data_IF_010670145200
#
_entry.id   IF_010670145200
#
_cell.length_a   1.000
_cell.length_b   1.000
_cell.length_c   1.000
_cell.angle_alpha   90.00
_cell.angle_beta   90.00
_cell.angle_gamma   90.00
#
_symmetry.space_group_name_H-M   'P 1'
#
loop_
_entity.id
_entity.type
_entity.pdbx_description
1 polymer ?
#
# COMPACT_ATOMS: atom_id res chain seq x y z
N UNK A 1 -29.34 34.87 -23.81
CA UNK A 1 -28.68 33.51 -23.57
C UNK A 1 -27.31 33.58 -22.93
N UNK A 2 -27.30 34.13 -22.19
CA UNK A 2 -26.01 34.18 -21.23
C UNK A 2 -26.43 34.09 -19.63
N UNK A 3 -27.37 33.45 -19.16
CA UNK A 3 -27.83 33.66 -17.65
C UNK A 3 -27.67 32.82 -16.99
N UNK A 4 -27.97 31.18 -17.90
CA UNK A 4 -27.97 30.01 -17.22
C UNK A 4 -26.93 29.13 -16.91
N UNK A 5 -25.80 29.18 -17.50
CA UNK A 5 -24.23 29.20 -17.68
C UNK A 5 -23.46 29.52 -16.92
N UNK A 6 -24.24 30.63 -15.81
CA UNK A 6 -23.29 31.48 -14.61
C UNK A 6 -23.70 30.72 -13.83
N UNK A 7 -25.39 30.53 -13.12
CA UNK A 7 -25.69 30.19 -12.19
C UNK A 7 -25.07 28.99 -11.57
N UNK A 8 -24.54 27.88 -12.79
CA UNK A 8 -24.53 26.50 -13.02
C UNK A 8 -22.88 26.58 -12.08
N UNK A 9 -21.56 27.68 -12.65
CA UNK A 9 -20.33 28.48 -12.08
C UNK A 9 -20.60 28.66 -10.40
N UNK A 10 -21.36 28.63 -9.72
CA UNK A 10 -21.84 29.68 -8.93
C UNK A 10 -22.32 28.91 -8.06
N UNK A 11 -23.28 27.69 -8.02
CA UNK A 11 -23.19 26.41 -7.34
C UNK A 11 -22.28 25.45 -7.25
N UNK A 12 -21.21 25.28 -8.21
CA UNK A 12 -19.69 24.49 -8.18
C UNK A 12 -19.42 25.12 -7.47
N UNK A 13 -19.55 26.36 -7.49
CA UNK A 13 -18.27 26.91 -6.06
C UNK A 13 -18.47 27.04 -4.75
N UNK A 14 -20.08 27.60 -4.38
CA UNK A 14 -20.42 26.95 -3.14
C UNK A 14 -20.61 25.55 -2.62
N UNK A 15 -20.60 24.98 -3.11
CA UNK A 15 -20.47 23.12 -2.90
C UNK A 15 -19.25 22.63 -2.39
N UNK A 16 -18.22 23.88 -2.37
CA UNK A 16 -16.44 23.50 -2.51
C UNK A 16 -16.23 23.62 -0.65
N UNK A 17 -17.55 24.62 0.11
CA UNK A 17 -17.16 25.29 1.35
C UNK A 17 -18.21 24.45 2.45
N UNK A 18 -18.24 23.05 2.61
CA UNK A 18 -18.51 22.65 4.39
C UNK A 18 -18.27 21.19 4.40
N UNK A 19 -17.12 20.64 3.95
CA UNK A 19 -16.56 19.14 4.63
C UNK A 19 -14.74 20.26 4.50
N UNK A 20 -14.28 20.19 5.75
CA UNK A 20 -12.66 20.70 5.40
C UNK A 20 -11.65 19.17 4.64
N UNK A 21 -11.67 19.61 3.25
CA UNK A 21 -10.81 18.94 2.48
C UNK A 21 -9.62 18.97 2.42
N UNK A 22 -9.02 18.54 3.66
CA UNK A 22 -7.60 18.32 4.33
C UNK A 22 -7.15 17.29 3.20
N UNK A 23 -5.45 17.57 2.77
CA UNK A 23 -4.93 16.56 2.36
C UNK A 23 -4.58 15.51 2.76
N UNK A 24 -4.82 14.08 1.65
CA UNK A 24 -4.43 12.64 2.17
C UNK A 24 -3.92 12.77 3.13
N UNK A 25 -2.38 13.52 3.04
CA UNK A 25 -0.47 13.42 3.61
C UNK A 25 -1.63 14.22 4.58
N UNK A 26 -1.96 15.36 5.40
CA UNK A 26 -2.55 15.73 6.12
C UNK A 26 -3.57 15.09 7.15
N UNK A 27 -4.17 14.40 6.47
CA UNK A 27 -4.95 13.57 7.35
C UNK A 27 -3.88 12.20 7.90
N UNK A 28 -3.14 12.01 6.95
CA UNK A 28 -2.08 10.87 7.91
C UNK A 28 -1.25 11.67 8.72
N UNK A 29 -0.54 12.59 8.66
CA UNK A 29 0.45 13.56 9.52
C UNK A 29 -0.74 13.56 10.74
N UNK A 30 -1.97 13.96 10.37
CA UNK A 30 -2.83 14.53 12.31
C UNK A 30 -3.40 13.31 12.78
N UNK A 31 -3.23 11.79 12.40
CA UNK A 31 -3.03 10.55 12.56
C UNK A 31 -1.88 9.96 13.35
N UNK A 32 -1.07 10.78 13.13
CA UNK A 32 0.94 10.29 13.57
C UNK A 32 0.25 9.96 14.94
N UNK A 33 1.25 9.57 15.52
CA UNK A 33 1.61 9.45 17.16
C UNK A 33 2.21 10.82 17.80
N UNK A 34 2.47 11.85 17.16
CA UNK A 34 2.53 12.85 17.59
C UNK A 34 1.92 13.60 17.92
N UNK A 35 1.14 13.70 16.98
CA UNK A 35 -0.83 14.38 17.29
C UNK A 35 -1.64 13.74 18.61
N UNK A 36 -0.91 12.58 19.24
CA UNK A 36 -1.26 11.71 20.14
C UNK A 36 -0.70 13.05 22.01
N UNK A 37 0.10 13.46 21.27
CA UNK A 37 1.00 13.74 22.54
C UNK A 37 0.39 14.63 23.85
N UNK A 38 -0.45 15.15 23.30
CA UNK A 38 -1.64 15.66 24.08
C UNK A 38 -2.55 14.86 24.88
N UNK A 39 -2.58 13.35 24.60
CA UNK A 39 -3.17 12.39 25.51
C UNK A 39 -2.96 11.52 26.51
N UNK A 40 -3.29 11.72 27.60
CA UNK A 40 -2.79 10.58 28.66
C UNK A 40 -2.05 8.86 28.34
N UNK A 41 -2.56 8.84 27.00
CA UNK A 41 -1.91 8.13 26.52
C UNK A 41 -0.76 7.74 25.70
N UNK A 42 -0.17 9.43 26.02
CA UNK A 42 1.06 9.16 25.11
C UNK A 42 2.65 8.44 25.71
N UNK A 43 2.60 8.60 27.28
CA UNK A 43 3.14 7.31 27.34
C UNK A 43 3.65 5.91 27.33
N UNK A 44 2.24 5.22 27.46
CA UNK A 44 2.46 4.36 26.71
C UNK A 44 2.86 3.71 25.68
N UNK A 45 2.08 5.22 24.59
CA UNK A 45 2.97 4.60 23.30
C UNK A 45 4.19 5.27 22.95
N UNK A 46 4.90 6.04 23.67
CA UNK A 46 6.03 6.38 23.95
C UNK A 46 6.73 4.88 24.20
N UNK A 47 6.48 4.11 25.23
CA UNK A 47 6.96 2.72 25.60
C UNK A 47 6.89 1.67 25.44
N UNK A 48 5.80 1.73 24.00
CA UNK A 48 5.27 0.60 22.87
C UNK A 48 5.98 0.83 21.55
N UNK A 49 6.52 2.12 21.58
CA UNK A 49 7.35 2.50 20.17
C UNK A 49 8.11 1.00 19.55
N UNK A 50 8.83 -0.03 19.95
CA UNK A 50 9.07 -0.81 19.45
C UNK A 50 8.07 -2.14 18.85
N UNK A 51 7.06 -2.17 19.45
CA UNK A 51 6.10 -2.78 18.97
C UNK A 51 5.06 -2.02 17.90
N UNK A 52 4.90 -0.78 17.64
CA UNK A 52 4.25 0.23 16.87
C UNK A 52 5.25 1.10 16.05
N UNK A 53 6.27 0.80 15.09
CA UNK A 53 6.47 1.62 14.62
C UNK A 53 6.04 2.46 13.62
N UNK A 54 6.25 3.82 13.40
CA UNK A 54 5.76 4.83 12.41
C UNK A 54 6.05 4.09 10.71
N UNK A 55 7.26 3.10 10.34
CA UNK A 55 7.34 2.85 9.45
C UNK A 55 7.79 1.54 9.56
N UNK A 56 7.24 0.40 8.01
CA UNK A 56 7.48 -1.05 8.54
C UNK A 56 8.89 -1.51 8.23
N UNK A 57 9.61 -2.17 9.32
CA UNK A 57 11.04 -2.32 8.96
C UNK A 57 11.34 -3.34 7.75
N UNK A 58 12.34 -2.86 7.19
CA UNK A 58 12.73 -3.77 6.32
C UNK A 58 13.11 -5.05 6.31
N UNK A 59 13.70 -5.38 7.57
CA UNK A 59 14.56 -6.62 7.70
C UNK A 59 13.11 -7.96 8.03
N UNK A 60 13.13 -8.59 7.91
CA UNK A 60 12.92 -9.92 8.46
C UNK A 60 12.55 -10.01 9.66
N UNK A 61 10.97 -10.37 10.15
CA UNK A 61 11.12 -10.94 11.37
C UNK A 61 11.85 -11.75 12.08
N UNK A 62 11.95 -12.23 13.10
CA UNK A 62 12.58 -12.88 13.69
C UNK A 62 12.30 -14.29 13.88
N UNK A 63 12.69 -15.45 13.80
CA UNK A 63 12.44 -16.74 12.91
C UNK A 63 11.31 -16.84 14.27
N UNK A 64 10.57 -17.15 14.74
CA UNK A 64 9.77 -18.14 15.48
C UNK A 64 9.78 -19.15 15.54
N UNK A 65 9.89 -19.79 15.13
CA UNK A 65 10.09 -21.61 14.70
C UNK A 65 8.52 -21.79 13.86
N UNK A 66 7.77 -20.75 13.87
CA UNK A 66 6.10 -21.03 13.10
C UNK A 66 6.19 -20.94 11.79
N UNK A 67 6.74 -21.57 10.74
CA UNK A 67 6.73 -21.20 9.48
C UNK A 67 4.98 -21.27 8.83
N UNK A 68 4.76 -20.48 7.69
CA UNK A 68 3.65 -20.30 7.18
C UNK A 68 3.70 -21.76 5.86
N UNK A 69 3.19 -23.25 6.16
CA UNK A 69 2.54 -23.88 5.32
C UNK A 69 1.32 -23.90 4.27
N UNK A 70 1.47 -23.97 2.92
CA UNK A 70 0.23 -23.72 2.14
C UNK A 70 0.31 -25.10 1.83
N UNK A 71 -1.19 -25.74 2.49
CA UNK A 71 -1.88 -27.20 2.13
C UNK A 71 -2.34 -26.67 0.97
N UNK A 72 -1.72 -28.14 0.19
CA UNK A 72 -2.70 -27.88 -1.18
C UNK A 72 -3.40 -28.99 -1.07
N UNK A 73 -4.72 -28.96 -1.08
CA UNK A 73 -5.25 -30.07 -1.96
C UNK A 73 -5.33 -31.32 -2.84
N UNK A 74 -5.03 -32.54 -2.81
CA UNK A 74 -4.52 -33.07 -3.84
C UNK A 74 -5.22 -33.36 -5.23
N UNK A 75 -4.36 -33.03 -5.88
CA UNK A 75 -4.93 -32.90 -7.30
C UNK A 75 -4.98 -31.66 -8.25
N UNK A 76 -4.66 -30.54 -6.96
CA UNK A 76 -4.82 -28.90 -7.68
C UNK A 76 -3.90 -28.64 -8.80
N UNK A 77 -3.99 -28.14 -9.27
CA UNK A 77 -3.18 -27.84 -10.49
C UNK A 77 -2.46 -26.68 -9.82
N UNK A 78 -1.40 -26.59 -10.48
CA UNK A 78 -0.39 -24.95 -10.08
C UNK A 78 -1.06 -23.72 -11.08
N UNK A 79 -1.47 -22.94 -10.61
CA UNK A 79 -1.14 -21.52 -11.53
C UNK A 79 0.18 -21.42 -12.33
N UNK A 80 -0.27 -20.90 -13.53
CA UNK A 80 1.00 -20.47 -14.44
C UNK A 80 0.15 -19.75 -15.73
N UNK A 81 0.29 -18.44 -14.87
CA UNK A 81 -0.46 -17.19 -15.73
C UNK A 81 1.11 -16.46 -15.82
N UNK A 82 0.95 -16.08 -17.22
CA UNK A 82 2.37 -14.99 -17.86
C UNK A 82 1.62 -13.72 -17.10
N UNK A 83 2.90 -13.24 -17.20
CA UNK A 83 2.56 -11.29 -17.03
C UNK A 83 2.00 -10.92 -18.17
N UNK A 84 0.54 -9.80 -18.16
CA UNK A 84 0.48 -9.94 -19.07
C UNK A 84 1.28 -8.37 -19.60
N UNK A 85 1.07 -7.63 -20.79
CA UNK A 85 1.94 -6.58 -21.07
C UNK A 85 1.25 -5.41 -20.50
N UNK A 86 2.95 -4.93 -19.52
CA UNK A 86 2.56 -3.39 -18.71
C UNK A 86 3.03 -2.46 -19.44
N UNK A 87 2.67 -0.95 -19.83
CA UNK A 87 3.61 0.21 -19.53
C UNK A 87 4.91 0.40 -19.32
N UNK A 88 6.02 0.47 -19.99
CA UNK A 88 7.41 0.67 -19.44
C UNK A 88 7.46 1.22 -18.19
N UNK A 89 6.84 2.16 -17.77
CA UNK A 89 6.62 3.04 -16.35
C UNK A 89 6.15 1.79 -15.30
N UNK A 90 5.24 1.40 -15.86
CA UNK A 90 5.04 0.27 -14.58
C UNK A 90 6.01 -1.48 -14.34
N UNK A 91 6.11 -1.58 -15.30
CA UNK A 91 7.59 -2.35 -15.06
C UNK A 91 8.70 -1.61 -14.50
N UNK A 92 9.33 -0.95 -14.69
CA UNK A 92 10.37 -0.30 -13.85
C UNK A 92 10.00 -0.16 -12.32
N UNK A 93 8.26 0.11 -12.04
CA UNK A 93 8.13 0.38 -10.70
C UNK A 93 8.13 -1.11 -10.32
N UNK A 94 7.79 -1.56 -10.72
CA UNK A 94 7.90 -3.36 -10.23
C UNK A 94 8.99 -3.61 -9.91
N UNK A 95 10.20 -4.09 -10.61
CA UNK A 95 11.48 -4.29 -11.15
C UNK A 95 12.31 -3.23 -9.71
N UNK A 96 11.84 -1.89 -9.90
CA UNK A 96 12.61 -0.87 -8.58
C UNK A 96 12.00 -1.42 -7.44
N UNK A 97 10.64 -2.00 -7.03
CA UNK A 97 10.17 -2.45 -5.88
C UNK A 97 10.91 -3.75 -5.77
N UNK A 98 11.19 -5.13 -6.62
CA UNK A 98 11.32 -6.24 -6.46
C UNK A 98 13.07 -5.98 -5.82
N UNK A 99 13.29 -5.09 -6.42
CA UNK A 99 15.06 -4.99 -6.40
C UNK A 99 15.35 -4.11 -4.76
N UNK A 100 14.30 -3.57 -4.33
CA UNK A 100 14.26 -2.99 -2.70
C UNK A 100 13.93 -3.97 -2.00
N UNK A 101 12.94 -4.94 -2.01
CA UNK A 101 12.93 -6.21 -1.22
C UNK A 101 13.70 -7.48 -1.11
N UNK A 102 14.17 -7.53 -2.37
CA UNK A 102 15.53 -8.45 -2.97
C UNK A 102 16.39 -8.09 -1.62
N UNK A 103 16.88 -6.52 -1.44
CA UNK A 103 18.17 -6.05 -0.59
C UNK A 103 17.79 -6.17 0.92
N UNK A 104 15.87 -5.70 1.00
CA UNK A 104 15.71 -6.53 2.42
C UNK A 104 15.81 -8.28 2.82
N UNK A 105 16.14 -8.74 2.07
CA UNK A 105 15.84 -10.22 2.42
C UNK A 105 14.70 -10.53 1.78
N UNK A 106 13.39 -10.11 2.02
CA UNK A 106 12.57 -9.94 1.91
C UNK A 106 11.67 -10.83 0.37
N UNK A 107 12.21 -10.89 -0.56
CA UNK A 107 12.02 -11.88 -1.91
C UNK A 107 13.75 -12.20 -2.28
N UNK A 108 13.02 -13.51 -3.20
CA UNK A 108 14.54 -14.33 -3.47
C UNK A 108 14.18 -14.91 -4.72
N UNK A 109 14.81 -15.17 -5.86
CA UNK A 109 15.12 -15.42 -6.76
C UNK A 109 14.40 -17.08 -6.92
N UNK A 110 13.20 -17.55 -7.36
CA UNK A 110 12.85 -18.69 -7.34
C UNK A 110 12.52 -19.52 -9.06
N UNK A 111 12.83 -21.06 -8.88
CA UNK A 111 12.38 -21.59 -10.49
C UNK A 111 10.71 -22.65 -9.63
N UNK A 112 10.07 -21.40 -9.48
CA UNK A 112 9.12 -22.35 -8.96
C UNK A 112 7.99 -22.79 -10.33
N UNK A 113 7.36 -23.86 -10.75
CA UNK A 113 6.39 -24.23 -11.20
C UNK A 113 4.98 -23.33 -11.75
N UNK A 114 4.91 -22.72 -10.02
CA UNK A 114 3.91 -21.82 -9.82
C UNK A 114 4.41 -19.97 -10.24
N UNK A 115 3.27 -19.72 -10.99
CA UNK A 115 3.41 -17.86 -11.69
C UNK A 115 2.08 -17.64 -11.75
N UNK A 116 1.88 -16.13 -10.98
CA UNK A 116 0.95 -15.21 -11.30
C UNK A 116 1.22 -13.83 -11.71
N UNK A 117 1.17 -13.41 -12.93
CA UNK A 117 1.03 -11.75 -12.85
C UNK A 117 1.06 -11.15 -11.64
N UNK A 118 1.97 -9.91 -11.77
CA UNK A 118 1.76 -8.81 -10.66
C UNK A 118 1.28 -7.43 -11.54
N UNK A 119 0.16 -6.64 -10.76
CA UNK A 119 -0.58 -5.61 -11.04
C UNK A 119 0.29 -4.38 -10.29
N UNK A 120 -0.04 -3.32 -10.77
CA UNK A 120 0.33 -2.11 -10.11
C UNK A 120 -1.08 -1.13 -9.84
N UNK A 121 -1.17 -1.02 -8.70
CA UNK A 121 -2.30 -0.32 -8.49
C UNK A 121 -1.76 1.23 -7.49
N UNK A 122 -2.50 2.37 -7.37
CA UNK A 122 -2.48 3.25 -6.41
C UNK A 122 -2.52 3.04 -4.90
N UNK A 123 -1.80 3.14 -3.84
CA UNK A 123 -1.83 2.86 -2.45
C UNK A 123 -2.88 3.92 -2.25
N UNK A 124 -3.79 3.52 -1.10
CA UNK A 124 -4.93 4.40 -0.93
C UNK A 124 -4.25 5.59 0.63
N UNK A 125 -3.40 5.18 1.04
CA UNK A 125 -2.63 5.61 2.53
C UNK A 125 -1.44 6.52 2.37
N UNK A 126 -0.78 5.93 1.72
CA UNK A 126 0.66 6.81 1.42
C UNK A 126 1.15 7.33 -0.08
N UNK A 127 0.19 7.59 -1.19
CA UNK A 127 0.92 8.21 -1.96
C UNK A 127 1.99 7.08 -2.80
N UNK A 128 1.94 6.14 -2.38
CA UNK A 128 3.01 5.19 -3.39
C UNK A 128 2.39 4.08 -3.69
N UNK A 129 3.26 3.09 -4.73
CA UNK A 129 2.47 1.72 -5.49
C UNK A 129 1.92 1.02 -4.34
N UNK A 130 0.91 -0.06 -4.86
CA UNK A 130 0.76 -1.02 -4.31
C UNK A 130 1.15 -2.19 -5.56
N UNK A 131 1.68 -3.52 -4.91
CA UNK A 131 1.58 -4.82 -5.95
C UNK A 131 1.05 -5.66 -5.56
N UNK A 132 0.05 -6.36 -6.72
CA UNK A 132 -0.68 -7.60 -6.23
C UNK A 132 -0.71 -8.83 -7.27
N UNK A 133 -0.71 -9.43 -6.65
CA UNK A 133 -0.66 -11.11 -7.51
C UNK A 133 -1.41 -11.16 -7.83
N UNK A 134 -2.03 -11.78 -8.95
CA UNK A 134 -3.43 -12.15 -9.47
C UNK A 134 -3.66 -13.46 -9.75
N UNK A 135 -4.13 -14.36 -8.93
CA UNK A 135 -4.59 -15.71 -9.29
C UNK A 135 -5.75 -15.90 -9.92
N UNK A 136 -5.67 -16.95 -10.58
CA UNK A 136 -7.24 -17.09 -11.76
C UNK A 136 -7.90 -18.47 -11.35
#
# INVERSE_FOLDING_TARGET
>A
MESEAEELKQLVTEGADTLSAKSKKERFDEQSRDSLKSSPLYEVLREYKDVLPDDIPAELPQDKGVQHEIDLVPGTKYCVTQQWPLPREQVKAIDDFFESRRKAGQVRESKSPHSAPTSVSKRHRAGGASFMLITS
#
